data_IF_059228115212
#
_entry.id   IF_059228115212
#
_cell.length_a   1.000
_cell.length_b   1.000
_cell.length_c   1.000
_cell.angle_alpha   90.00
_cell.angle_beta   90.00
_cell.angle_gamma   90.00
#
_symmetry.space_group_name_H-M   'P 1'
#
loop_
_entity.id
_entity.type
_entity.pdbx_description
1 polymer ?
#
# COMPACT_ATOMS: atom_id res chain seq x y z
N UNK A 1 0.73 -20.31 -5.88
CA UNK A 1 0.88 -20.27 -7.80
C UNK A 1 1.94 -19.67 -7.77
N UNK A 2 2.43 -19.45 -8.96
CA UNK A 2 3.53 -18.43 -9.53
C UNK A 2 2.88 -17.43 -10.23
N UNK A 3 2.74 -16.25 -9.57
CA UNK A 3 2.35 -14.87 -9.82
C UNK A 3 3.39 -13.97 -10.67
N UNK A 4 4.68 -14.86 -11.23
CA UNK A 4 5.52 -13.80 -11.84
C UNK A 4 5.24 -13.22 -13.19
N UNK A 5 4.16 -14.39 -13.63
CA UNK A 5 3.83 -13.98 -15.06
C UNK A 5 2.37 -12.81 -15.20
N UNK A 6 1.97 -12.94 -14.10
CA UNK A 6 0.49 -12.15 -14.02
C UNK A 6 1.13 -10.24 -13.94
N UNK A 7 0.12 -9.78 -15.03
CA UNK A 7 0.87 -8.44 -14.76
C UNK A 7 -0.85 -7.77 -14.35
N UNK A 8 -0.83 -6.96 -13.14
CA UNK A 8 -2.10 -6.86 -12.17
C UNK A 8 -1.87 -5.31 -12.74
N UNK A 9 -1.61 -4.73 -13.30
CA UNK A 9 -1.85 -3.44 -14.27
C UNK A 9 -2.96 -3.26 -15.26
N UNK A 10 -2.91 -4.36 -15.91
CA UNK A 10 -4.04 -4.70 -17.00
C UNK A 10 -4.83 -5.44 -16.24
N UNK A 11 -5.49 -5.60 -15.26
CA UNK A 11 -6.60 -5.77 -14.53
C UNK A 11 -7.88 -4.64 -13.73
N UNK A 12 -8.74 -4.70 -14.45
CA UNK A 12 -9.50 -3.46 -14.37
C UNK A 12 -10.77 -3.73 -13.06
N UNK A 13 -11.31 -2.67 -12.70
CA UNK A 13 -12.28 -2.86 -11.87
C UNK A 13 -13.64 -2.59 -12.30
N UNK A 14 -13.82 -2.58 -13.57
CA UNK A 14 -15.55 -2.49 -14.43
C UNK A 14 -16.10 -3.36 -14.62
N UNK A 15 -15.64 -4.84 -14.60
CA UNK A 15 -15.80 -6.28 -15.34
C UNK A 15 -16.66 -6.62 -14.14
N UNK A 16 -17.68 -7.16 -13.54
CA UNK A 16 -17.45 -8.64 -12.71
C UNK A 16 -18.97 -8.20 -11.70
N UNK A 17 -19.33 -8.54 -10.69
CA UNK A 17 -19.93 -8.71 -9.92
C UNK A 17 -19.32 -7.44 -8.50
N UNK A 18 -20.02 -6.31 -8.31
CA UNK A 18 -19.60 -5.53 -7.82
C UNK A 18 -20.09 -5.66 -5.92
N UNK A 19 -19.79 -5.56 -4.98
CA UNK A 19 -20.28 -5.98 -3.78
C UNK A 19 -19.82 -4.71 -2.90
N UNK A 20 -20.28 -4.03 -2.56
CA UNK A 20 -19.96 -2.70 -1.63
C UNK A 20 -19.59 -1.80 -2.38
N UNK A 21 -19.16 -0.25 -1.65
CA UNK A 21 -19.73 1.14 -1.97
C UNK A 21 -18.11 0.91 -3.44
N UNK A 22 -18.44 1.70 -4.29
CA UNK A 22 -17.72 2.03 -5.29
C UNK A 22 -16.69 2.73 -5.14
N UNK A 23 -16.60 3.88 -4.14
CA UNK A 23 -15.72 4.97 -3.20
C UNK A 23 -15.03 3.89 -2.28
N UNK A 24 -15.38 2.69 -1.88
CA UNK A 24 -14.61 2.17 -0.84
C UNK A 24 -12.60 1.85 -1.13
N UNK A 25 -12.35 1.89 -0.35
CA UNK A 25 -10.62 3.11 -0.41
C UNK A 25 -9.85 1.18 -0.94
N UNK A 26 -10.24 0.22 -0.52
CA UNK A 26 -10.00 -0.89 -0.99
C UNK A 26 -11.18 -1.98 -2.26
N UNK A 27 -10.00 -2.50 -3.18
CA UNK A 27 -10.89 -2.93 -4.18
C UNK A 27 -9.95 -4.37 -3.79
N UNK A 28 -11.06 -5.75 -4.15
CA UNK A 28 -10.63 -6.29 -4.20
C UNK A 28 -11.11 -7.98 -5.38
N UNK A 29 -10.68 -8.10 -6.46
CA UNK A 29 -11.01 -8.23 -7.80
C UNK A 29 -10.52 -9.87 -8.03
N UNK A 30 -11.20 -10.96 -8.38
CA UNK A 30 -11.97 -12.40 -7.45
C UNK A 30 -12.07 -13.27 -9.23
N UNK A 31 -11.06 -13.47 -9.12
CA UNK A 31 -11.28 -14.32 -10.78
C UNK A 31 -11.59 -16.10 -10.10
N UNK A 32 -13.05 -16.35 -10.39
CA UNK A 32 -13.30 -17.83 -9.68
C UNK A 32 -13.99 -18.16 -10.85
N UNK A 33 -14.26 -19.65 -10.65
CA UNK A 33 -15.23 -20.78 -11.52
C UNK A 33 -16.13 -21.34 -10.30
N UNK A 34 -16.93 -21.45 -10.39
CA UNK A 34 -17.84 -21.87 -9.55
C UNK A 34 -17.82 -23.35 -9.34
N UNK A 35 -16.61 -24.07 -10.03
CA UNK A 35 -16.85 -26.26 -10.07
C UNK A 35 -15.27 -25.76 -9.50
N UNK A 36 -15.07 -24.96 -9.24
CA UNK A 36 -13.44 -24.93 -8.62
C UNK A 36 -13.64 -25.29 -7.34
N UNK A 37 -13.03 -26.87 -6.76
CA UNK A 37 -13.13 -26.31 -5.08
C UNK A 37 -12.58 -26.18 -4.14
N UNK A 38 -11.18 -25.09 -4.98
CA UNK A 38 -9.93 -24.34 -4.59
C UNK A 38 -10.72 -23.13 -4.50
N UNK A 39 -11.61 -22.56 -4.95
CA UNK A 39 -12.40 -21.40 -5.31
C UNK A 39 -13.12 -21.49 -4.29
N UNK A 40 -13.81 -22.38 -4.21
CA UNK A 40 -14.86 -22.72 -2.96
C UNK A 40 -13.91 -22.92 -1.53
N UNK A 41 -13.23 -23.08 -1.15
CA UNK A 41 -12.58 -23.65 -0.29
C UNK A 41 -12.14 -21.78 0.25
N UNK A 42 -11.70 -20.87 -1.05
CA UNK A 42 -11.67 -19.43 -0.40
C UNK A 42 -12.93 -19.01 0.35
N UNK A 43 -13.61 -19.04 -0.82
CA UNK A 43 -15.26 -18.10 -0.26
C UNK A 43 -15.47 -19.11 1.11
N UNK A 44 -15.27 -19.89 1.61
CA UNK A 44 -15.81 -20.49 2.79
C UNK A 44 -14.60 -20.20 3.92
N UNK A 45 -13.57 -19.70 3.15
CA UNK A 45 -12.20 -19.42 4.42
C UNK A 45 -12.26 -17.83 4.85
N UNK A 46 -13.12 -17.34 3.61
CA UNK A 46 -12.87 -15.97 3.75
C UNK A 46 -13.81 -14.68 3.57
N UNK A 47 -15.08 -15.11 2.77
CA UNK A 47 -15.77 -14.71 2.72
C UNK A 47 -16.37 -13.86 4.33
N UNK A 48 -16.29 -14.73 5.35
CA UNK A 48 -16.72 -13.58 6.43
C UNK A 48 -16.01 -12.54 7.09
N UNK A 49 -14.70 -12.18 6.68
CA UNK A 49 -14.10 -11.58 6.98
C UNK A 49 -14.24 -10.06 5.52
N UNK A 50 -13.92 -10.80 4.56
CA UNK A 50 -14.51 -10.05 3.49
C UNK A 50 -15.90 -9.02 3.40
N UNK A 51 -16.72 -9.80 4.03
CA UNK A 51 -17.86 -9.50 3.89
C UNK A 51 -18.26 -8.45 5.08
N UNK A 52 -17.61 -8.58 6.41
CA UNK A 52 -17.54 -7.43 7.27
C UNK A 52 -16.69 -6.25 6.75
N UNK A 53 -15.91 -6.03 6.28
CA UNK A 53 -15.33 -5.34 5.03
C UNK A 53 -15.76 -4.40 4.21
N UNK A 54 -16.69 -5.21 3.42
CA UNK A 54 -17.66 -4.84 2.23
C UNK A 54 -19.08 -4.05 3.31
N UNK A 55 -19.46 -4.37 4.55
CA UNK A 55 -20.54 -3.84 5.26
C UNK A 55 -20.10 -2.75 5.77
N UNK A 56 -18.71 -2.34 6.50
CA UNK A 56 -17.73 -1.36 7.33
C UNK A 56 -17.51 -0.42 6.18
N UNK A 57 -18.02 -0.31 4.50
CA UNK A 57 -17.57 0.57 3.33
C UNK A 57 -16.12 0.52 3.17
N UNK A 58 -15.55 -0.43 3.93
CA UNK A 58 -14.17 -0.47 3.55
C UNK A 58 -13.32 -1.11 2.24
N UNK A 59 -14.16 -1.64 2.05
CA UNK A 59 -14.02 -3.16 0.54
C UNK A 59 -15.09 -2.96 0.01
N UNK A 60 -14.57 -2.94 -1.56
CA UNK A 60 -15.63 -3.41 -2.79
C UNK A 60 -14.79 -4.78 -3.10
N UNK A 61 -16.14 -5.87 -3.42
CA UNK A 61 -14.85 -6.82 -3.70
C UNK A 61 -16.05 -6.99 -5.78
N UNK A 62 -14.75 -7.67 -6.43
CA UNK A 62 -15.75 -7.14 -7.78
C UNK A 62 -15.25 -8.81 -8.51
N UNK A 63 -16.24 -9.57 -8.14
CA UNK A 63 -15.89 -11.10 -8.72
C UNK A 63 -16.50 -11.52 -10.03
N UNK A 64 -15.54 -11.92 -10.50
CA UNK A 64 -15.03 -12.14 -12.10
C UNK A 64 -15.66 -13.59 -12.38
N UNK A 65 -16.75 -13.99 -12.80
CA UNK A 65 -17.14 -15.86 -13.13
C UNK A 65 -16.73 -15.63 -14.03
N UNK A 66 -15.13 -16.34 -13.98
CA UNK A 66 -14.12 -16.60 -15.08
C UNK A 66 -14.39 -17.89 -15.64
N UNK A 67 -15.11 -17.98 -17.05
CA UNK A 67 -15.06 -19.40 -17.82
C UNK A 67 -13.73 -20.07 -18.15
N UNK A 68 -13.93 -21.41 -18.44
CA UNK A 68 -12.76 -22.26 -18.06
C UNK A 68 -12.85 -23.42 -19.20
N UNK A 69 -12.19 -23.63 -20.32
CA UNK A 69 -12.73 -24.64 -21.11
C UNK A 69 -12.32 -26.26 -20.53
N UNK A 70 -11.43 -26.24 -19.56
CA UNK A 70 -10.85 -27.80 -19.28
C UNK A 70 -12.16 -28.24 -18.96
N UNK A 71 -12.28 -29.50 -19.42
CA UNK A 71 -13.75 -30.33 -19.04
C UNK A 71 -14.57 -30.13 -17.68
N UNK A 72 -13.64 -30.10 -16.53
CA UNK A 72 -14.51 -30.23 -15.02
C UNK A 72 -14.48 -28.95 -14.82
N UNK A 73 -14.23 -27.70 -15.22
CA UNK A 73 -14.41 -26.26 -14.89
C UNK A 73 -15.75 -25.76 -15.89
N UNK A 74 -15.57 -26.33 -17.44
CA UNK A 74 -16.54 -25.57 -18.17
C UNK A 74 -18.18 -26.10 -17.93
N UNK A 75 -18.25 -26.54 -16.64
CA UNK A 75 -19.90 -26.75 -16.57
C UNK A 75 -19.74 -25.76 -15.36
N UNK A 76 -19.28 -24.89 -15.08
CA UNK A 76 -19.26 -23.58 -14.63
C UNK A 76 -20.03 -22.37 -15.39
N UNK A 77 -19.12 -22.36 -16.63
CA UNK A 77 -19.50 -22.00 -17.54
C UNK A 77 -21.53 -21.60 -17.84
N UNK A 78 -21.52 -22.58 -17.72
CA UNK A 78 -23.09 -22.63 -17.69
C UNK A 78 -23.99 -22.23 -16.51
N UNK A 79 -23.63 -22.30 -15.27
CA UNK A 79 -24.21 -21.02 -13.88
C UNK A 79 -23.79 -19.65 -14.31
N UNK A 80 -22.58 -19.35 -14.76
CA UNK A 80 -22.18 -17.93 -15.25
C UNK A 80 -23.26 -17.06 -15.87
N UNK A 81 -24.03 -17.89 -17.01
CA UNK A 81 -24.66 -17.41 -17.81
C UNK A 81 -26.12 -16.98 -16.59
N UNK A 82 -26.44 -17.61 -15.27
CA UNK A 82 -27.39 -17.06 -14.43
C UNK A 82 -27.02 -15.63 -13.58
N UNK A 83 -26.00 -15.78 -13.89
CA UNK A 83 -25.63 -14.47 -12.67
C UNK A 83 -26.01 -13.23 -13.15
N UNK A 84 -26.90 -12.39 -12.25
CA UNK A 84 -27.27 -10.89 -12.69
C UNK A 84 -26.59 -10.33 -12.11
N UNK A 85 -25.92 -9.31 -12.64
CA UNK A 85 -25.05 -8.18 -12.36
C UNK A 85 -25.42 -7.08 -11.86
N UNK A 86 -27.31 -6.79 -12.21
CA UNK A 86 -27.63 -5.43 -11.50
C UNK A 86 -28.10 -5.75 -10.30
N UNK A 87 -28.92 -7.01 -10.02
CA UNK A 87 -28.80 -7.25 -8.45
C UNK A 87 -27.42 -8.34 -7.60
N UNK A 88 -26.38 -7.15 -7.42
CA UNK A 88 -25.29 -7.96 -6.77
C UNK A 88 -25.36 -8.78 -5.81
N UNK A 89 -26.43 -8.40 -4.69
CA UNK A 89 -26.48 -9.31 -3.62
C UNK A 89 -27.17 -10.23 -3.55
N UNK A 90 -28.13 -10.55 -4.68
CA UNK A 90 -28.86 -11.56 -4.72
C UNK A 90 -28.24 -12.80 -5.65
N UNK A 91 -27.39 -11.92 -6.57
CA UNK A 91 -26.46 -13.36 -7.48
C UNK A 91 -25.34 -13.21 -6.51
N UNK A 92 -24.62 -12.83 -5.31
CA UNK A 92 -23.78 -13.08 -4.42
C UNK A 92 -24.60 -14.11 -3.76
N UNK A 93 -25.72 -13.77 -3.14
CA UNK A 93 -26.67 -15.33 -2.42
C UNK A 93 -26.42 -16.70 -3.35
N UNK A 94 -26.94 -15.93 -4.31
CA UNK A 94 -26.69 -17.27 -5.73
C UNK A 94 -25.16 -17.83 -5.88
N UNK A 95 -24.19 -17.06 -6.09
CA UNK A 95 -22.99 -17.90 -5.42
C UNK A 95 -22.50 -18.16 -4.29
N UNK A 96 -23.05 -17.95 -3.50
CA UNK A 96 -22.96 -19.01 -2.05
C UNK A 96 -23.60 -20.07 -2.49
N UNK A 97 -24.62 -20.26 -2.83
CA UNK A 97 -25.76 -21.55 -3.17
C UNK A 97 -25.14 -22.74 -3.83
N UNK A 98 -24.46 -22.10 -5.34
CA UNK A 98 -23.97 -22.68 -5.99
C UNK A 98 -22.71 -23.33 -5.73
N UNK A 99 -21.63 -22.46 -4.66
CA UNK A 99 -20.64 -23.50 -4.02
C UNK A 99 -21.42 -24.53 -3.07
N UNK A 100 -22.22 -24.04 -2.25
CA UNK A 100 -22.62 -25.06 -0.98
C UNK A 100 -23.29 -26.28 -1.92
N UNK A 101 -23.95 -26.09 -3.26
CA UNK A 101 -24.40 -26.83 -4.15
C UNK A 101 -23.43 -27.87 -5.16
N UNK A 102 -22.16 -27.48 -4.63
CA UNK A 102 -21.04 -27.81 -5.80
C UNK A 102 -21.25 -29.41 -6.26
N UNK A 103 -20.80 -29.80 -5.06
CA UNK A 103 -20.90 -31.44 -5.31
C UNK A 103 -22.03 -32.05 -5.36
N UNK A 104 -23.07 -31.30 -5.95
CA UNK A 104 -24.82 -31.73 -5.82
C UNK A 104 -24.43 -31.80 -7.91
N UNK A 105 -24.57 -30.49 -8.46
CA UNK A 105 -24.35 -29.54 -9.90
C UNK A 105 -23.28 -30.35 -10.40
N UNK A 106 -21.94 -30.25 -9.72
CA UNK A 106 -20.74 -30.65 -10.49
C UNK A 106 -20.34 -32.29 -10.63
N UNK A 107 -21.51 -33.01 -10.43
CA UNK A 107 -21.39 -34.56 -11.20
C UNK A 107 -22.23 -34.40 -12.25
N UNK A 108 -23.44 -33.75 -12.75
CA UNK A 108 -23.97 -33.64 -13.71
C UNK A 108 -22.95 -33.73 -15.31
N UNK A 109 -23.71 -33.60 -16.00
CA UNK A 109 -22.73 -33.27 -17.30
C UNK A 109 -23.80 -31.48 -17.87
N UNK A 110 -23.38 -31.15 -18.77
CA UNK A 110 -23.58 -29.92 -19.29
C UNK A 110 -25.25 -29.67 -19.25
N UNK A 111 -25.74 -30.74 -19.67
CA UNK A 111 -27.35 -30.55 -19.60
C UNK A 111 -28.37 -30.80 -18.44
N UNK A 112 -27.67 -31.75 -17.96
CA UNK A 112 -28.30 -31.57 -16.42
C UNK A 112 -27.62 -30.22 -15.67
N UNK A 113 -26.40 -30.16 -15.52
CA UNK A 113 -26.33 -27.88 -15.01
C UNK A 113 -27.67 -27.46 -15.37
N UNK A 114 -27.55 -27.17 -17.08
CA UNK A 114 -28.99 -26.82 -17.58
C UNK A 114 -30.21 -26.55 -17.06
N UNK A 115 -30.79 -28.09 -16.85
CA UNK A 115 -31.54 -28.01 -16.37
C UNK A 115 -31.94 -28.46 -15.06
N UNK A 116 -30.89 -28.38 -14.08
CA UNK A 116 -30.98 -28.21 -12.67
C UNK A 116 -30.75 -26.49 -12.39
N UNK A 117 -30.50 -25.88 -13.02
CA UNK A 117 -30.23 -24.32 -12.76
C UNK A 117 -31.71 -23.66 -13.77
N UNK A 118 -32.35 -23.96 -13.99
CA UNK A 118 -33.63 -23.48 -14.64
C UNK A 118 -34.71 -24.22 -14.12
N UNK A 119 -34.68 -25.61 -13.90
CA UNK A 119 -36.19 -26.14 -13.25
C UNK A 119 -35.74 -26.63 -11.88
N UNK A 120 -34.43 -26.64 -11.27
CA UNK A 120 -34.97 -26.75 -9.58
C UNK A 120 -34.49 -25.65 -9.34
N UNK A 121 -33.57 -24.91 -9.39
CA UNK A 121 -33.29 -23.48 -8.93
C UNK A 121 -33.99 -22.69 -9.17
N UNK A 122 -34.93 -22.32 -10.11
CA UNK A 122 -35.66 -21.49 -10.95
C UNK A 122 -35.04 -20.30 -11.67
N UNK A 123 -33.96 -20.31 -12.23
CA UNK A 123 -33.39 -18.67 -12.36
C UNK A 123 -33.05 -19.03 -14.21
N UNK A 124 -33.34 -17.68 -14.49
CA UNK A 124 -33.47 -17.39 -15.64
C UNK A 124 -32.02 -16.63 -16.50
N UNK A 125 -31.70 -16.84 -17.24
CA UNK A 125 -30.50 -17.05 -18.02
C UNK A 125 -30.82 -15.73 -18.24
N UNK A 126 -29.03 -14.96 -18.07
CA UNK A 126 -29.22 -13.45 -18.42
C UNK A 126 -28.58 -13.31 -19.78
N UNK A 127 -28.65 -11.83 -20.27
CA UNK A 127 -27.99 -11.47 -21.24
C UNK A 127 -26.67 -10.79 -20.82
N UNK A 128 -25.65 -11.64 -20.55
CA UNK A 128 -24.13 -11.63 -19.60
C UNK A 128 -23.00 -11.85 -20.82
N UNK A 129 -22.98 -12.40 -21.90
CA UNK A 129 -22.04 -13.24 -22.79
C UNK A 129 -21.02 -12.14 -23.10
N UNK A 130 -21.65 -11.03 -23.24
CA UNK A 130 -20.25 -9.76 -23.72
C UNK A 130 -19.56 -9.27 -22.51
N UNK A 131 -19.85 -9.70 -21.11
CA UNK A 131 -19.59 -9.54 -19.86
C UNK A 131 -18.53 -10.93 -19.91
N UNK A 132 -18.92 -11.97 -19.58
CA UNK A 132 -18.09 -12.84 -19.43
C UNK A 132 -17.19 -12.90 -21.22
N UNK A 133 -17.09 -12.73 -22.27
CA UNK A 133 -15.96 -12.65 -22.76
C UNK A 133 -14.86 -11.65 -22.53
N UNK A 134 -15.26 -10.46 -22.04
CA UNK A 134 -14.46 -9.70 -21.64
C UNK A 134 -13.67 -10.03 -20.66
N UNK A 135 -14.40 -10.65 -19.68
CA UNK A 135 -13.66 -11.13 -18.33
C UNK A 135 -12.35 -12.16 -18.73
N UNK A 136 -13.00 -12.73 -19.73
CA UNK A 136 -12.13 -14.40 -20.21
C UNK A 136 -11.11 -13.35 -20.76
N UNK A 137 -10.71 -12.35 -21.41
CA UNK A 137 -9.79 -11.56 -22.28
C UNK A 137 -9.01 -10.75 -21.61
N UNK A 138 -9.34 -10.25 -20.32
CA UNK A 138 -8.94 -9.46 -19.41
C UNK A 138 -8.03 -10.83 -18.69
N UNK A 139 -8.60 -11.54 -18.32
CA UNK A 139 -7.64 -12.63 -17.53
C UNK A 139 -6.73 -13.32 -18.06
N UNK A 140 -6.84 -13.63 -19.02
CA UNK A 140 -6.11 -14.57 -20.55
C UNK A 140 -4.56 -13.26 -20.56
N UNK A 141 -5.38 -12.30 -21.17
CA UNK A 141 -4.18 -11.17 -21.70
C UNK A 141 -3.46 -10.65 -20.36
N UNK A 142 -3.77 -11.07 -19.53
CA UNK A 142 -3.09 -10.55 -18.60
C UNK A 142 -2.43 -11.48 -17.29
N UNK A 143 -2.21 -12.99 -17.74
CA UNK A 143 -1.84 -14.00 -17.49
C UNK A 143 -2.44 -14.53 -16.33
N UNK A 144 -3.37 -14.09 -16.03
CA UNK A 144 -4.17 -15.43 -15.07
C UNK A 144 -5.23 -16.18 -15.65
N UNK A 145 -4.12 -17.46 -15.16
CA UNK A 145 -3.59 -19.09 -15.49
C UNK A 145 -4.73 -19.70 -14.58
N UNK A 146 -4.80 -19.13 -13.20
CA UNK A 146 -5.77 -20.50 -12.44
C UNK A 146 -6.75 -19.80 -11.59
N UNK A 147 -7.51 -20.43 -11.05
CA UNK A 147 -8.57 -20.08 -10.42
C UNK A 147 -8.75 -20.78 -8.66
N UNK A 148 -8.99 -20.17 -7.86
CA UNK A 148 -9.24 -18.78 -7.88
C UNK A 148 -7.84 -18.06 -8.08
N UNK A 149 -8.21 -16.43 -8.50
CA UNK A 149 -6.98 -15.72 -8.55
C UNK A 149 -7.10 -14.56 -7.94
N UNK A 150 -6.98 -13.82 -6.65
CA UNK A 150 -7.61 -12.85 -6.01
C UNK A 150 -6.37 -11.80 -6.11
N UNK A 151 -6.59 -10.35 -6.39
CA UNK A 151 -6.22 -9.30 -6.04
C UNK A 151 -6.46 -8.24 -4.77
N UNK A 152 -5.87 -8.43 -3.80
CA UNK A 152 -6.27 -7.81 -3.17
C UNK A 152 -5.28 -6.85 -2.00
N UNK A 153 -5.40 -5.79 -1.42
CA UNK A 153 -4.37 -5.10 -1.22
C UNK A 153 -3.15 -4.64 -1.46
N UNK A 154 -2.93 -4.76 -2.84
CA UNK A 154 -1.56 -4.88 -3.77
C UNK A 154 -1.02 -6.03 -3.64
N UNK A 155 -1.55 -7.29 -3.46
CA UNK A 155 -1.24 -8.56 -3.27
C UNK A 155 -1.92 -9.82 -4.08
N UNK A 156 -1.46 -10.51 -4.99
CA UNK A 156 -2.12 -11.58 -5.41
C UNK A 156 -1.89 -12.90 -4.68
N UNK A 157 -3.13 -13.51 -4.60
CA UNK A 157 -3.36 -15.00 -3.83
C UNK A 157 -3.99 -16.09 -3.91
N UNK A 158 -4.31 -17.11 -3.69
CA UNK A 158 -5.33 -17.87 -4.62
C UNK A 158 -5.94 -18.73 -2.86
N UNK A 159 -6.01 -19.67 -2.72
CA UNK A 159 -6.83 -20.47 -1.69
C UNK A 159 -5.77 -20.66 -0.47
N UNK A 160 -4.55 -20.58 -0.78
CA UNK A 160 -3.37 -21.57 0.53
C UNK A 160 -3.79 -20.08 1.25
N UNK A 161 -3.99 -18.72 0.93
CA UNK A 161 -3.71 -17.53 2.41
C UNK A 161 -4.75 -17.45 3.38
N UNK A 162 -4.01 -17.23 4.34
CA UNK A 162 -5.26 -17.52 5.49
C UNK A 162 -5.54 -16.24 5.94
N UNK A 163 -6.94 -16.48 6.93
CA UNK A 163 -7.41 -15.50 7.31
C UNK A 163 -6.76 -14.38 8.23
N UNK A 164 -5.98 -14.65 8.73
CA UNK A 164 -5.18 -13.44 9.75
C UNK A 164 -4.10 -13.01 8.57
N UNK A 165 -3.38 -13.39 7.49
CA UNK A 165 -2.69 -12.55 6.80
C UNK A 165 -3.42 -11.64 5.57
N UNK A 166 -4.50 -12.66 5.41
CA UNK A 166 -5.92 -11.22 4.45
C UNK A 166 -6.50 -10.38 5.68
N UNK A 167 -6.78 -10.54 6.75
CA UNK A 167 -6.53 -9.34 7.52
C UNK A 167 -5.55 -8.63 7.99
N UNK A 168 -4.17 -8.59 8.05
CA UNK A 168 -3.45 -7.66 8.28
C UNK A 168 -3.14 -7.27 7.21
N UNK A 169 -2.93 -7.52 5.83
CA UNK A 169 -2.88 -7.04 4.34
C UNK A 169 -3.97 -5.82 4.57
N UNK A 170 -5.44 -6.15 4.30
CA UNK A 170 -5.86 -4.89 4.58
C UNK A 170 -6.51 -3.84 5.74
N UNK A 171 -5.50 -4.20 6.94
CA UNK A 171 -5.35 -3.35 7.70
C UNK A 171 -4.22 -2.28 6.78
N UNK A 172 -2.73 -2.49 6.35
CA UNK A 172 -2.00 -1.93 6.05
C UNK A 172 -2.56 -1.41 4.95
N UNK A 173 -3.37 -1.66 4.14
CA UNK A 173 -3.89 -0.63 3.25
C UNK A 173 -4.71 0.33 3.52
N UNK A 174 -5.71 0.33 4.48
CA UNK A 174 -6.11 0.81 4.75
C UNK A 174 -5.71 2.08 6.04
N UNK A 175 -4.28 1.97 6.25
CA UNK A 175 -4.22 2.51 7.47
C UNK A 175 -3.09 3.66 6.05
N UNK A 176 -2.15 3.07 5.11
CA UNK A 176 -1.24 3.82 3.63
C UNK A 176 -2.49 4.55 2.89
N UNK A 177 -3.75 3.99 2.49
CA UNK A 177 -4.88 4.99 2.04
C UNK A 177 -5.39 6.16 2.86
N UNK A 178 -5.19 6.01 4.69
CA UNK A 178 -5.27 6.76 5.31
C UNK A 178 -4.58 7.82 5.04
N UNK A 179 -3.38 7.71 4.81
CA UNK A 179 -2.28 8.40 4.90
C UNK A 179 -2.03 8.93 3.49
N UNK A 180 -2.53 8.46 2.45
CA UNK A 180 -2.25 9.07 1.11
C UNK A 180 -3.32 10.20 0.97
N UNK A 181 -4.62 9.89 1.41
CA UNK A 181 -5.89 10.77 1.69
C UNK A 181 -5.66 12.12 2.17
N UNK A 182 -4.26 12.24 3.19
CA UNK A 182 -4.39 13.25 4.14
C UNK A 182 -3.12 14.39 3.51
N UNK A 183 -3.06 14.82 2.46
CA UNK A 183 -1.96 16.42 1.94
C UNK A 183 -3.18 16.92 2.66
N UNK A 184 -2.44 17.21 4.04
CA UNK A 184 -2.86 18.98 4.89
C UNK A 184 -1.29 19.17 5.16
N UNK A 185 -0.93 20.26 4.48
CA UNK A 185 0.25 21.14 4.54
C UNK A 185 0.05 21.72 5.83
N UNK A 186 -1.44 22.60 6.25
CA UNK A 186 -1.45 22.49 7.82
C UNK A 186 -0.90 21.90 9.34
N UNK A 187 -1.12 20.67 8.72
CA UNK A 187 -0.18 19.75 9.89
C UNK A 187 1.17 20.02 10.17
N UNK A 188 1.98 20.37 9.54
CA UNK A 188 3.10 20.87 9.26
C UNK A 188 3.33 21.79 10.65
N UNK A 189 4.11 21.65 11.49
CA UNK A 189 4.68 22.71 12.04
C UNK A 189 6.54 22.85 12.71
N UNK A 190 6.59 24.01 13.03
CA UNK A 190 7.91 23.83 13.46
C UNK A 190 8.73 22.85 14.51
N UNK A 191 7.62 22.35 15.43
CA UNK A 191 7.81 21.46 16.39
C UNK A 191 8.51 20.43 15.74
N UNK A 192 8.97 19.21 16.57
CA UNK A 192 9.45 17.52 16.29
C UNK A 192 10.84 17.95 15.63
N UNK A 193 11.33 18.88 15.34
CA UNK A 193 12.79 18.68 14.39
C UNK A 193 13.77 20.10 15.24
N UNK A 194 14.61 20.27 14.43
CA UNK A 194 15.24 21.72 14.71
C UNK A 194 15.43 22.65 13.59
N UNK A 195 15.59 23.93 13.65
CA UNK A 195 15.15 25.25 12.78
C UNK A 195 16.66 26.30 12.63
N UNK A 196 16.38 26.07 11.63
CA UNK A 196 17.72 26.95 10.82
C UNK A 196 16.49 28.49 9.94
N UNK A 197 17.50 29.72 10.62
CA UNK A 197 16.80 30.42 9.69
C UNK A 197 15.79 31.57 10.49
N UNK A 198 15.31 33.27 10.09
CA UNK A 198 14.69 34.03 10.12
C UNK A 198 13.55 33.29 10.69
N UNK A 199 12.40 34.00 11.59
CA UNK A 199 10.48 33.42 11.55
C UNK A 199 10.24 34.63 10.49
N UNK A 200 11.15 35.69 10.56
CA UNK A 200 10.86 36.50 8.91
C UNK A 200 11.21 36.41 7.30
N UNK A 201 11.76 35.10 7.37
CA UNK A 201 12.12 34.02 6.04
C UNK A 201 10.72 34.12 5.35
N UNK A 202 11.15 34.37 3.63
CA UNK A 202 9.77 34.92 2.67
C UNK A 202 9.50 33.23 3.01
N UNK A 203 9.65 31.97 3.09
CA UNK A 203 8.92 30.87 3.18
C UNK A 203 9.55 29.68 3.82
N UNK A 204 8.98 28.66 4.31
CA UNK A 204 9.30 27.69 5.01
C UNK A 204 9.74 26.34 4.42
N UNK A 205 10.58 25.38 4.53
CA UNK A 205 11.04 24.21 4.07
C UNK A 205 11.16 23.36 5.50
N UNK A 206 10.01 22.31 5.11
CA UNK A 206 9.94 21.21 5.80
C UNK A 206 10.58 19.88 5.29
N UNK A 207 11.68 19.67 5.80
CA UNK A 207 12.39 18.18 5.74
C UNK A 207 12.68 17.08 6.69
N UNK A 208 11.88 15.77 5.80
CA UNK A 208 11.76 14.62 6.71
C UNK A 208 12.97 13.66 6.28
N UNK A 209 13.88 13.27 7.00
CA UNK A 209 15.17 12.91 7.02
C UNK A 209 15.31 11.69 7.38
N UNK A 210 15.27 10.22 6.99
CA UNK A 210 15.97 8.79 7.41
C UNK A 210 17.40 8.71 7.61
N UNK A 211 18.44 8.75 8.46
CA UNK A 211 19.41 8.39 8.83
C UNK A 211 19.73 7.18 8.17
N UNK A 212 19.39 6.31 7.93
CA UNK A 212 19.71 5.09 7.82
C UNK A 212 19.90 5.04 5.77
N UNK A 213 18.58 6.03 5.43
CA UNK A 213 18.31 5.29 3.67
C UNK A 213 19.51 6.20 2.92
N UNK A 214 20.11 5.21 1.94
CA UNK A 214 21.22 6.47 1.16
C UNK A 214 20.68 6.81 0.23
N UNK A 215 19.35 7.18 0.14
CA UNK A 215 18.62 8.43 -1.01
C UNK A 215 18.82 9.56 -0.17
N UNK A 216 18.60 9.62 1.37
CA UNK A 216 18.39 10.38 2.30
C UNK A 216 19.95 11.48 2.05
N UNK A 217 21.34 9.91 1.90
CA UNK A 217 22.63 10.72 2.35
C UNK A 217 22.79 11.26 1.16
N UNK A 218 22.34 10.60 -0.28
CA UNK A 218 22.25 11.13 -1.82
C UNK A 218 21.85 12.84 -1.92
N UNK A 219 20.41 12.75 -1.07
CA UNK A 219 20.02 14.05 -1.27
C UNK A 219 20.87 15.10 -0.13
N UNK A 220 21.06 14.97 1.27
CA UNK A 220 21.90 15.75 2.03
C UNK A 220 22.45 16.40 0.97
N UNK A 221 23.51 15.43 1.05
CA UNK A 221 24.95 15.79 0.10
C UNK A 221 24.84 17.08 -1.17
N UNK A 222 24.38 16.54 -1.62
CA UNK A 222 23.56 17.88 -2.95
C UNK A 222 22.44 18.92 -2.53
N UNK A 223 21.43 19.18 -1.38
CA UNK A 223 20.10 19.86 -1.36
C UNK A 223 21.20 20.49 0.00
N UNK A 224 21.79 20.14 0.94
CA UNK A 224 22.78 20.67 1.81
C UNK A 224 23.44 22.36 1.84
N UNK A 225 24.22 22.37 0.85
CA UNK A 225 24.75 23.93 0.28
C UNK A 225 23.57 24.58 -0.35
N UNK A 226 22.95 24.50 -0.93
CA UNK A 226 21.89 25.11 -1.33
C UNK A 226 20.66 25.35 -0.69
N UNK A 227 20.40 24.82 0.92
CA UNK A 227 19.51 24.92 1.60
C UNK A 227 20.26 25.91 2.67
N UNK A 228 21.37 25.89 3.03
CA UNK A 228 22.79 26.95 3.71
C UNK A 228 22.63 28.15 2.92
N UNK A 229 23.10 28.14 1.78
CA UNK A 229 23.05 29.21 1.05
C UNK A 229 21.44 30.29 1.66
N UNK A 230 20.44 29.45 1.23
CA UNK A 230 18.99 29.98 1.26
C UNK A 230 18.64 30.37 2.67
N UNK A 231 19.00 29.82 3.40
CA UNK A 231 18.70 30.21 5.14
C UNK A 231 19.87 31.11 4.89
N UNK A 232 20.50 31.71 4.91
CA UNK A 232 22.10 32.58 4.66
C UNK A 232 21.30 33.71 4.24
N UNK A 233 20.50 33.71 3.32
CA UNK A 233 20.35 34.86 2.14
C UNK A 233 18.99 35.39 3.08
N UNK A 234 18.27 34.42 3.67
CA UNK A 234 16.77 35.29 4.42
C UNK A 234 15.83 34.56 3.54
N UNK A 235 16.00 33.77 2.35
CA UNK A 235 15.26 33.69 1.47
C UNK A 235 14.34 32.34 2.35
N UNK A 236 14.65 31.24 3.00
CA UNK A 236 14.36 30.36 3.97
C UNK A 236 14.27 30.42 4.89
N UNK A 237 13.23 29.87 5.88
CA UNK A 237 13.58 29.00 6.89
C UNK A 237 13.29 27.03 6.54
N UNK A 238 14.69 26.61 7.67
CA UNK A 238 14.34 25.29 7.55
C UNK A 238 14.13 24.43 8.49
N UNK A 239 13.08 23.87 8.52
CA UNK A 239 13.32 23.22 9.67
C UNK A 239 13.03 21.19 9.22
N UNK A 240 14.32 20.84 9.93
CA UNK A 240 14.72 19.40 9.73
C UNK A 240 14.18 18.24 10.43
N UNK A 241 13.77 17.41 10.41
CA UNK A 241 12.26 16.23 11.31
C UNK A 241 13.64 15.19 10.86
N UNK A 242 14.26 14.24 12.02
CA UNK A 242 14.70 13.04 11.81
C UNK A 242 12.94 12.29 11.85
N UNK A 243 12.94 11.33 10.62
CA UNK A 243 12.11 9.94 10.21
C UNK A 243 12.57 8.74 10.15
N UNK A 244 12.04 8.03 10.13
CA UNK A 244 12.31 5.91 10.25
C UNK A 244 11.09 5.25 9.66
N UNK A 245 11.23 5.22 8.59
CA UNK A 245 9.83 4.27 7.45
C UNK A 245 10.06 3.22 8.40
N UNK A 246 11.00 2.36 8.94
CA UNK A 246 11.25 1.02 9.65
C UNK A 246 11.56 -0.17 9.11
N UNK A 247 12.07 -0.06 7.44
CA UNK A 247 12.51 -0.90 6.93
C UNK A 247 13.66 -1.22 7.25
N UNK A 248 13.83 -3.11 7.01
CA UNK A 248 15.43 -3.60 6.83
C UNK A 248 16.42 -3.29 7.71
N UNK A 249 16.12 -2.73 8.66
CA UNK A 249 17.66 -1.91 9.66
C UNK A 249 17.31 -0.60 9.98
N UNK A 250 16.44 -0.19 9.62
CA UNK A 250 16.08 1.70 10.17
C UNK A 250 16.21 1.96 11.85
N UNK A 251 15.75 1.19 12.82
CA UNK A 251 16.34 1.00 14.01
C UNK A 251 17.87 1.87 14.06
N UNK A 252 18.60 1.60 13.81
CA UNK A 252 19.88 1.82 13.56
C UNK A 252 20.24 3.82 13.39
N UNK A 253 19.12 4.03 12.61
CA UNK A 253 18.75 5.34 12.34
C UNK A 253 18.30 6.04 13.37
N UNK A 254 17.03 5.55 14.07
CA UNK A 254 16.32 5.78 15.30
C UNK A 254 17.59 6.02 16.34
N UNK A 255 18.60 5.35 16.43
CA UNK A 255 20.09 5.52 17.36
C UNK A 255 20.40 6.59 17.21
N UNK A 256 21.17 6.65 16.54
CA UNK A 256 21.82 7.65 15.67
C UNK A 256 21.45 8.99 15.84
N UNK A 257 19.71 9.52 15.68
CA UNK A 257 19.37 10.39 15.94
C UNK A 257 18.88 10.94 17.17
N UNK A 258 19.64 10.05 18.43
CA UNK A 258 19.38 10.63 19.92
C UNK A 258 20.49 11.37 20.47
N UNK A 259 21.65 11.60 19.47
CA UNK A 259 23.03 12.06 19.46
C UNK A 259 22.94 13.06 18.87
N UNK A 260 21.99 13.83 18.22
CA UNK A 260 21.65 15.20 17.23
C UNK A 260 20.97 15.81 18.55
N UNK A 261 22.01 17.03 18.52
CA UNK A 261 21.60 18.42 19.23
C UNK A 261 20.82 19.38 18.34
N UNK A 262 19.69 18.95 18.91
CA UNK A 262 18.54 19.98 18.27
C UNK A 262 18.14 21.46 18.89
N UNK A 263 19.20 21.55 20.08
CA UNK A 263 18.94 22.95 20.88
C UNK A 263 19.97 23.66 20.40
N UNK A 264 20.86 23.14 19.38
CA UNK A 264 22.34 23.84 18.46
C UNK A 264 21.51 23.64 17.34
N UNK A 265 21.01 24.43 16.28
CA UNK A 265 20.06 23.91 15.42
C UNK A 265 21.27 23.79 14.15
N UNK A 266 22.52 24.53 14.25
CA UNK A 266 23.63 24.86 12.79
C UNK A 266 24.30 23.59 13.29
N UNK A 267 24.72 23.62 14.82
CA UNK A 267 25.28 21.80 14.85
C UNK A 267 24.53 20.71 14.57
N UNK A 268 23.33 20.40 14.89
CA UNK A 268 22.52 19.32 14.34
C UNK A 268 22.30 19.33 13.13
N UNK A 269 22.39 20.44 12.07
CA UNK A 269 22.34 20.06 10.59
C UNK A 269 23.66 19.22 10.33
N UNK A 270 24.92 19.72 10.79
CA UNK A 270 26.22 19.61 10.84
C UNK A 270 26.53 17.92 10.75
N UNK A 271 25.76 17.23 12.44
CA UNK A 271 25.30 16.45 12.63
C UNK A 271 25.07 15.22 11.82
N UNK A 272 23.52 15.53 11.18
CA UNK A 272 22.67 15.13 9.94
C UNK A 272 23.76 14.69 8.94
N UNK A 273 24.58 15.53 8.32
CA UNK A 273 25.33 15.73 7.26
C UNK A 273 26.05 14.92 7.22
N UNK A 274 27.52 14.80 8.53
CA UNK A 274 28.33 14.03 9.07
C UNK A 274 28.21 12.65 9.21
N UNK A 275 27.12 12.24 10.22
CA UNK A 275 26.02 10.70 10.16
C UNK A 275 25.90 10.02 8.87
N UNK A 276 25.56 11.08 7.68
CA UNK A 276 24.89 10.70 7.08
C UNK A 276 26.36 10.05 5.58
N UNK A 277 27.34 10.70 5.35
CA UNK A 277 28.51 10.73 4.71
C UNK A 277 29.27 9.74 5.54
N UNK A 278 29.33 9.62 6.57
CA UNK A 278 29.55 7.76 7.03
C UNK A 278 29.24 6.95 7.42
N UNK A 279 27.82 6.90 6.49
CA UNK A 279 27.05 5.67 6.98
C UNK A 279 27.61 4.61 6.27
N UNK A 280 28.31 4.21 5.29
CA UNK A 280 28.26 3.16 5.35
C UNK A 280 29.80 2.49 6.36
N UNK A 281 30.48 3.65 7.46
CA UNK A 281 30.98 3.34 8.56
C UNK A 281 30.53 2.16 9.05
N UNK A 282 29.04 3.13 9.83
CA UNK A 282 27.91 2.53 11.22
C UNK A 282 26.97 1.48 10.67
N UNK A 283 26.62 1.22 9.45
CA UNK A 283 25.61 0.16 8.05
C UNK A 283 25.18 -0.49 8.99
N UNK A 284 26.31 -1.52 8.80
CA UNK A 284 26.70 -2.52 9.22
C UNK A 284 26.94 -3.28 10.99
N UNK A 285 27.54 -2.24 11.53
CA UNK A 285 26.99 -2.45 12.85
C UNK A 285 25.65 -2.68 13.63
N UNK A 286 26.02 -3.36 14.85
CA UNK A 286 24.84 -4.00 15.60
C UNK A 286 24.73 -2.62 16.08
N UNK A 287 23.50 -2.90 17.06
CA UNK A 287 23.01 -1.67 18.52
C UNK A 287 23.60 -1.42 19.10
N UNK A 288 25.10 -2.26 19.21
CA UNK A 288 25.99 -1.43 20.87
C UNK A 288 27.00 -0.99 19.45
N UNK A 289 27.50 -1.48 18.77
CA UNK A 289 28.13 -0.70 17.61
C UNK A 289 27.71 0.67 16.88
N UNK A 290 26.50 0.98 17.11
CA UNK A 290 25.92 2.15 16.35
C UNK A 290 26.07 3.10 17.27
N UNK A 291 25.63 3.24 18.94
CA UNK A 291 26.09 3.88 19.99
C UNK A 291 27.57 3.75 19.95
N UNK A 292 28.68 3.06 20.03
CA UNK A 292 29.44 3.20 20.15
C UNK A 292 30.47 3.98 19.28
N UNK A 293 29.88 4.39 17.48
CA UNK A 293 30.35 4.91 17.02
C UNK A 293 29.93 6.24 17.20
N UNK A 294 28.80 6.85 17.53
CA UNK A 294 28.24 7.88 18.19
C UNK A 294 28.92 8.61 19.16
N UNK A 295 29.77 7.78 20.27
CA UNK A 295 30.12 8.01 21.03
C UNK A 295 31.62 8.67 20.83
N UNK A 296 32.00 7.54 20.25
CA UNK A 296 33.79 7.57 20.20
C UNK A 296 34.19 8.16 19.17
N UNK A 297 33.78 7.65 17.96
CA UNK A 297 34.14 7.55 16.71
C UNK A 297 33.25 9.11 16.09
N UNK A 298 32.18 9.78 16.00
CA UNK A 298 31.61 10.62 16.01
C UNK A 298 31.70 12.32 17.57
N UNK A 299 32.10 11.53 18.67
CA UNK A 299 32.42 12.22 19.94
C UNK A 299 30.80 12.90 19.98
N UNK A 300 29.86 12.63 19.95
CA UNK A 300 28.90 13.08 20.15
C UNK A 300 27.91 12.73 21.65
N UNK A 301 27.57 13.46 22.21
CA UNK A 301 26.50 13.55 23.67
C UNK A 301 25.44 12.67 23.20
N UNK A 302 24.67 11.85 23.98
CA UNK A 302 23.28 11.36 23.92
C UNK A 302 22.35 12.77 24.06
N UNK A 303 21.83 12.99 23.57
CA UNK A 303 20.50 13.82 24.03
C UNK A 303 19.12 13.81 23.85
N UNK A 304 18.62 12.22 23.58
CA UNK A 304 17.46 11.80 24.00
C UNK A 304 16.26 12.13 23.39
N UNK A 305 16.01 12.75 22.33
CA UNK A 305 15.26 12.68 21.25
C UNK A 305 14.31 11.77 20.75
N UNK A 306 13.77 10.75 21.33
CA UNK A 306 13.26 9.67 21.20
C UNK A 306 11.38 10.43 20.96
N UNK A 307 11.34 11.19 21.82
CA UNK A 307 9.73 11.71 21.85
C UNK A 307 9.56 12.28 20.71
N UNK A 308 10.61 13.01 20.15
CA UNK A 308 10.85 13.93 18.94
C UNK A 308 10.62 12.94 17.60
N UNK A 309 11.35 12.25 17.72
CA UNK A 309 10.98 10.63 16.53
C UNK A 309 10.06 10.85 16.41
N UNK A 310 9.34 10.20 17.57
CA UNK A 310 7.90 9.46 17.44
C UNK A 310 6.71 10.52 17.14
N UNK A 311 6.71 11.85 16.99
CA UNK A 311 6.00 12.96 17.03
C UNK A 311 6.25 13.50 15.31
N UNK A 312 8.00 13.12 14.86
CA UNK A 312 8.12 13.62 13.23
C UNK A 312 8.05 12.05 12.68
N UNK A 313 7.31 11.10 13.44
CA UNK A 313 7.08 10.30 12.45
C UNK A 313 5.45 10.51 12.16
N UNK A 314 4.46 10.64 13.26
CA UNK A 314 3.22 10.93 13.01
C UNK A 314 2.84 11.97 12.65
N UNK A 315 3.61 12.95 12.40
CA UNK A 315 3.42 14.14 11.82
C UNK A 315 3.76 13.92 10.22
N UNK A 316 5.14 13.25 9.98
CA UNK A 316 5.07 12.86 8.79
C UNK A 316 4.49 12.16 7.94
N UNK A 317 3.57 11.11 8.45
CA UNK A 317 2.80 10.52 8.43
C UNK A 317 0.98 10.83 7.83
N UNK A 318 0.65 12.20 9.39
CA UNK A 318 -0.52 13.12 8.66
C UNK A 318 0.13 13.83 7.62
N UNK A 319 0.96 13.91 7.24
CA UNK A 319 1.47 15.28 5.95
C UNK A 319 1.87 13.98 4.75
N UNK A 320 1.64 12.93 4.47
CA UNK A 320 1.38 11.62 3.47
C UNK A 320 3.01 11.64 3.42
N UNK A 321 3.92 11.49 4.08
CA UNK A 321 5.65 11.05 3.86
C UNK A 321 5.57 9.63 4.12
N UNK A 322 6.00 8.98 2.56
CA UNK A 322 5.80 7.32 2.13
C UNK A 322 7.40 7.19 1.88
N UNK A 323 8.37 8.30 1.77
CA UNK A 323 9.40 8.02 1.12
C UNK A 323 10.19 9.23 2.04
N UNK A 324 11.68 8.34 2.03
CA UNK A 324 12.59 9.43 2.80
C UNK A 324 13.75 9.69 1.43
N UNK A 325 14.14 11.17 1.56
CA UNK A 325 14.04 11.84 1.85
C UNK A 325 12.56 12.67 1.38
N UNK A 326 11.78 13.42 2.53
CA UNK A 326 10.93 14.40 1.86
C UNK A 326 10.56 15.33 2.04
N UNK A 327 10.40 16.51 1.11
CA UNK A 327 10.50 18.02 1.34
C UNK A 327 9.40 18.79 1.36
N UNK A 328 8.82 19.63 2.10
CA UNK A 328 7.85 20.47 1.59
C UNK A 328 7.72 21.79 1.68
N UNK A 329 8.05 22.82 -0.06
CA UNK A 329 8.21 23.84 -0.10
C UNK A 329 7.02 24.51 -0.76
N UNK A 330 6.21 25.69 -0.04
CA UNK A 330 5.40 26.50 -0.64
C UNK A 330 3.75 25.14 -0.35
N UNK A 331 3.78 24.77 -0.03
CA UNK A 331 2.09 23.94 0.30
C UNK A 331 2.51 22.57 -0.35
N UNK A 332 3.86 21.97 -0.85
CA UNK A 332 3.63 20.93 -1.96
C UNK A 332 5.17 20.05 -1.72
N UNK A 333 4.18 19.23 -1.44
CA UNK A 333 5.87 17.64 -1.26
C UNK A 333 6.27 17.30 -2.16
N UNK A 334 7.09 16.93 -2.25
CA UNK A 334 8.33 15.86 -3.17
C UNK A 334 9.25 15.03 -1.99
N UNK A 335 9.35 13.70 -2.64
CA UNK A 335 9.46 12.61 -2.16
C UNK A 335 10.77 11.77 -2.74
N UNK A 336 12.05 11.44 -1.75
CA UNK A 336 13.03 10.26 -2.50
C UNK A 336 13.72 11.09 -3.59
N UNK A 337 13.07 10.61 -5.39
CA UNK A 337 14.13 10.92 -6.17
C UNK A 337 13.34 12.43 -6.47
N UNK A 338 11.68 12.87 -6.27
CA UNK A 338 11.45 14.20 -6.54
C UNK A 338 12.32 15.31 -5.61
N UNK A 339 12.83 14.99 -4.20
CA UNK A 339 13.37 15.96 -3.04
C UNK A 339 14.31 17.03 -3.89
N UNK A 340 15.29 16.70 -4.22
CA UNK A 340 16.40 17.32 -4.43
C UNK A 340 16.06 18.08 -6.25
N UNK A 341 15.03 17.84 -7.00
CA UNK A 341 14.52 18.81 -7.76
C UNK A 341 14.28 19.57 -7.47
N UNK A 342 13.11 19.29 -6.51
CA UNK A 342 11.99 20.22 -5.36
C UNK A 342 12.78 21.27 -5.53
N UNK A 343 14.27 20.92 -4.32
CA UNK A 343 14.93 22.24 -3.83
C UNK A 343 15.37 22.99 -5.00
N UNK A 344 16.06 22.42 -5.79
CA UNK A 344 16.78 23.15 -6.99
C UNK A 344 15.70 23.99 -7.83
N UNK A 345 14.61 23.61 -7.82
CA UNK A 345 13.17 24.22 -8.98
C UNK A 345 13.02 25.29 -8.28
N UNK A 346 12.73 25.41 -6.91
CA UNK A 346 12.14 26.18 -5.61
C UNK A 346 12.77 27.37 -5.12
N UNK A 347 13.85 27.23 -4.99
CA UNK A 347 14.99 27.96 -4.45
C UNK A 347 16.46 28.52 -5.07
#
# INVERSE_FOLDING_TARGET
MNTADINPKGIGTELGLKLGCDDAPIKSIEFINYRCPFARKFFQSNSYLLDEWVAAGKLQRIIKSYDRDKHELSKANILHQYIDYDRPEEAYQMIHYFYANQDVWGEMDHDGVKDWVENVVGLERQDNEDIAQAIRQEGEGNGVRFVPTVFLAGHILDEHEDYFTIRKWLQEALEDQALKNSFDPSALSDANGFVLGSDQAEKTVYQFIDLYEPESAAYVKEAFPILRQAVESGQIRLVTKIFSLRHGGGYKGEVMQRFIDYQDSDKALDQVEEILSRRPEWEASDFEGVFKFAEEELGYSYQGNQEALKAAHKEGQAVGVEASPAVFIDGRGFQADQALAGVQDKL
#
